data_IF_984262889409
#
_entry.id   IF_984262889409
#
_cell.length_a   1.000
_cell.length_b   1.000
_cell.length_c   1.000
_cell.angle_alpha   90.00
_cell.angle_beta   90.00
_cell.angle_gamma   90.00
#
_symmetry.space_group_name_H-M   'P 1'
#
loop_
_entity.id
_entity.type
_entity.pdbx_description
1 polymer ?
#
# COMPACT_ATOMS: atom_id res chain seq x y z
N UNK A 1 7.24 -8.74 -25.94
CA UNK A 1 8.10 -9.02 -24.71
C UNK A 1 9.08 -10.20 -24.96
N UNK A 2 10.51 -9.71 -24.38
CA UNK A 2 10.99 -11.24 -24.75
C UNK A 2 10.74 -12.63 -23.73
N UNK A 3 11.07 -13.64 -23.99
CA UNK A 3 10.23 -14.88 -23.64
C UNK A 3 11.14 -15.07 -22.28
N UNK A 4 10.60 -15.28 -21.18
CA UNK A 4 11.74 -15.69 -20.30
C UNK A 4 12.78 -16.78 -20.25
N UNK A 5 13.61 -16.54 -19.07
CA UNK A 5 14.55 -17.85 -19.34
C UNK A 5 14.25 -18.76 -18.62
N UNK A 6 14.24 -19.80 -18.67
CA UNK A 6 14.05 -21.01 -18.41
C UNK A 6 13.85 -20.76 -16.56
N UNK A 7 15.57 -20.30 -15.96
CA UNK A 7 15.61 -19.33 -14.88
C UNK A 7 14.74 -18.14 -14.56
N UNK A 8 14.36 -17.59 -14.95
CA UNK A 8 13.63 -16.77 -14.83
C UNK A 8 11.96 -17.32 -14.36
N UNK A 9 11.41 -18.49 -14.98
CA UNK A 9 10.78 -18.92 -14.96
C UNK A 9 9.87 -19.62 -13.69
N UNK A 10 11.13 -20.44 -13.54
CA UNK A 10 11.21 -21.03 -12.35
C UNK A 10 11.64 -19.99 -11.34
N UNK A 11 12.16 -19.13 -10.91
CA UNK A 11 12.06 -17.90 -10.02
C UNK A 11 10.50 -17.59 -9.76
N UNK A 12 10.34 -16.81 -11.17
CA UNK A 12 9.04 -16.36 -10.81
C UNK A 12 7.74 -17.80 -10.16
N UNK A 13 8.05 -18.75 -10.57
CA UNK A 13 6.94 -19.93 -10.14
C UNK A 13 6.98 -19.75 -8.47
N UNK A 14 8.79 -20.50 -8.20
CA UNK A 14 9.01 -19.92 -6.28
C UNK A 14 8.76 -19.14 -5.62
N UNK A 15 9.06 -18.04 -6.51
CA UNK A 15 7.98 -16.61 -5.63
C UNK A 15 6.53 -16.75 -5.68
N UNK A 16 5.98 -16.93 -6.65
CA UNK A 16 4.30 -17.38 -7.06
C UNK A 16 3.91 -18.29 -5.55
N UNK A 17 4.40 -19.26 -5.12
CA UNK A 17 3.69 -20.52 -4.60
C UNK A 17 4.17 -19.58 -2.85
N UNK A 18 5.43 -19.07 -2.85
CA UNK A 18 6.00 -18.51 -1.44
C UNK A 18 5.13 -17.23 -1.07
N UNK A 19 4.74 -16.59 -1.77
CA UNK A 19 3.67 -15.50 -2.11
C UNK A 19 2.14 -15.64 -1.69
N UNK A 20 1.85 -16.54 -2.35
CA UNK A 20 0.60 -17.32 -1.94
C UNK A 20 0.28 -17.88 -0.40
N UNK A 21 1.35 -18.56 0.30
CA UNK A 21 1.61 -18.83 1.91
C UNK A 21 1.62 -17.57 2.46
N UNK A 22 2.63 -16.78 1.93
CA UNK A 22 2.22 -15.02 3.22
C UNK A 22 0.94 -15.04 2.67
N UNK A 23 0.21 -14.99 1.47
CA UNK A 23 -1.26 -14.38 1.48
C UNK A 23 -1.85 -15.24 2.73
N UNK A 24 -1.84 -16.61 2.99
CA UNK A 24 -2.28 -17.31 3.64
C UNK A 24 -2.61 -17.55 5.06
N UNK A 25 -1.18 -16.66 6.04
CA UNK A 25 -0.77 -16.42 6.68
C UNK A 25 -1.47 -15.16 7.46
N UNK A 26 -1.68 -14.38 6.70
CA UNK A 26 -2.12 -13.10 6.87
C UNK A 26 -3.77 -12.90 6.25
N UNK A 27 -4.44 -13.86 5.97
CA UNK A 27 -5.70 -13.74 5.57
C UNK A 27 -6.99 -12.79 6.17
N UNK A 28 -6.87 -13.17 7.38
CA UNK A 28 -8.06 -12.64 7.94
C UNK A 28 -7.34 -11.17 8.73
N UNK A 29 -5.99 -10.75 8.08
CA UNK A 29 -5.56 -8.74 8.38
C UNK A 29 -5.64 -8.52 7.51
N UNK A 30 -6.16 -8.73 5.86
CA UNK A 30 -6.52 -8.29 4.56
C UNK A 30 -7.74 -8.20 3.94
N UNK A 31 -8.18 -7.14 3.55
CA UNK A 31 -9.28 -7.36 2.73
C UNK A 31 -9.04 -7.65 0.93
N UNK A 32 -7.67 -7.75 0.45
CA UNK A 32 -6.84 -7.62 -0.49
C UNK A 32 -7.08 -8.70 -1.35
N UNK A 33 -7.85 -8.71 -2.32
CA UNK A 33 -7.96 -10.08 -3.43
C UNK A 33 -6.45 -10.69 -3.83
N UNK A 34 -6.44 -11.92 -3.24
CA UNK A 34 -5.64 -12.73 -3.32
C UNK A 34 -4.25 -12.47 -4.35
N UNK A 35 -4.99 -12.15 -5.68
CA UNK A 35 -4.17 -11.98 -7.07
C UNK A 35 -3.42 -10.45 -6.91
N UNK A 36 -4.02 -9.73 -5.88
CA UNK A 36 -3.47 -8.17 -5.66
C UNK A 36 -2.34 -8.48 -5.02
N UNK A 37 -3.18 -9.03 -4.19
CA UNK A 37 -2.11 -9.01 -2.75
C UNK A 37 -0.55 -9.50 -3.36
N UNK A 38 -0.62 -11.36 -4.15
CA UNK A 38 0.10 -11.65 -4.30
C UNK A 38 1.09 -10.81 -5.27
N UNK A 39 0.16 -10.10 -6.32
CA UNK A 39 0.73 -9.06 -7.47
C UNK A 39 1.81 -7.32 -6.85
N UNK A 40 1.02 -6.85 -5.28
CA UNK A 40 2.19 -6.04 -4.74
C UNK A 40 3.11 -6.92 -3.93
N UNK A 41 2.92 -8.03 -3.52
CA UNK A 41 4.26 -8.43 -3.42
C UNK A 41 5.81 -8.94 -3.73
N UNK A 42 4.99 -9.15 -5.44
CA UNK A 42 6.01 -9.26 -6.81
C UNK A 42 6.31 -7.82 -6.92
N UNK A 43 5.71 -6.73 -6.70
CA UNK A 43 6.13 -5.55 -6.82
C UNK A 43 7.24 -5.08 -5.81
N UNK A 44 6.74 -5.42 -4.54
CA UNK A 44 7.45 -4.86 -3.49
C UNK A 44 8.91 -5.61 -3.59
N UNK A 45 9.11 -7.21 -4.02
CA UNK A 45 10.66 -7.82 -4.45
C UNK A 45 11.13 -7.17 -5.16
N UNK A 46 10.76 -6.27 -5.93
CA UNK A 46 11.83 -5.08 -6.97
C UNK A 46 12.41 -4.32 -6.21
N UNK A 47 12.13 -3.99 -5.33
CA UNK A 47 13.01 -2.61 -4.17
C UNK A 47 13.83 -3.39 -3.04
N UNK A 48 13.97 -4.90 -3.16
CA UNK A 48 14.53 -5.61 -2.05
C UNK A 48 15.74 -5.32 -2.11
N UNK A 49 16.35 -4.68 -3.08
CA UNK A 49 17.95 -3.83 -2.75
C UNK A 49 17.95 -2.60 -2.67
N UNK A 50 16.92 -1.78 -2.84
CA UNK A 50 16.58 -0.42 -2.42
C UNK A 50 16.83 -0.12 -0.89
N UNK A 51 17.46 1.01 -0.26
CA UNK A 51 17.64 0.94 0.93
C UNK A 51 16.44 2.48 1.41
N UNK A 52 16.02 2.01 2.37
CA UNK A 52 14.88 2.71 3.17
C UNK A 52 14.14 2.51 3.72
N UNK A 53 12.74 2.95 4.25
CA UNK A 53 11.88 2.28 5.30
C UNK A 53 10.68 2.37 3.95
N UNK A 54 9.88 1.60 4.95
CA UNK A 54 8.72 1.44 3.84
C UNK A 54 7.49 1.66 4.88
N UNK A 55 6.58 2.83 4.02
CA UNK A 55 5.50 3.45 4.70
C UNK A 55 4.07 2.56 4.15
N UNK A 56 3.10 2.20 4.94
CA UNK A 56 1.56 2.13 4.49
C UNK A 56 1.15 3.08 4.41
N UNK A 57 0.45 3.93 4.14
CA UNK A 57 -0.66 4.46 4.42
C UNK A 57 -2.22 4.18 4.64
N UNK A 58 -2.96 3.82 5.50
CA UNK A 58 -4.08 3.20 5.09
C UNK A 58 -3.36 1.64 5.22
N UNK A 59 -3.52 1.47 6.65
CA UNK A 59 -3.05 0.16 7.03
C UNK A 59 -4.46 -1.10 7.32
N UNK A 60 -5.47 -0.64 7.73
CA UNK A 60 -6.12 -1.50 8.37
C UNK A 60 -5.75 -2.43 9.77
N UNK A 61 -6.51 -3.65 9.10
CA UNK A 61 -5.34 -5.08 10.40
C UNK A 61 -3.64 -4.74 9.64
N UNK A 62 -3.24 -4.38 9.09
CA UNK A 62 -1.62 -4.73 9.08
C UNK A 62 -1.53 -6.08 7.99
N UNK A 63 -1.97 -6.48 7.51
CA UNK A 63 -1.72 -7.92 6.55
C UNK A 63 -0.97 -7.78 5.78
N UNK A 64 -1.00 -6.83 4.82
CA UNK A 64 -0.37 -6.14 3.46
C UNK A 64 0.61 -5.44 3.72
N UNK A 65 0.90 -4.71 4.82
CA UNK A 65 2.18 -4.60 4.65
C UNK A 65 3.32 -5.78 5.84
N UNK A 66 2.53 -6.22 6.89
CA UNK A 66 3.10 -7.46 7.18
C UNK A 66 3.66 -8.46 6.10
N UNK A 67 3.14 -8.57 4.84
CA UNK A 67 3.26 -9.88 4.04
C UNK A 67 4.37 -8.99 3.47
N UNK A 68 4.53 -7.44 3.20
CA UNK A 68 5.37 -6.58 2.51
C UNK A 68 6.89 -7.37 3.38
N UNK A 69 6.89 -7.14 4.53
CA UNK A 69 7.68 -7.24 5.51
C UNK A 69 8.39 -8.75 5.65
N UNK A 70 7.65 -10.22 5.50
CA UNK A 70 8.52 -10.98 5.53
C UNK A 70 9.09 -11.14 3.57
N UNK A 71 8.63 -10.39 2.72
CA UNK A 71 9.50 -10.30 1.35
C UNK A 71 10.86 -9.33 1.23
N UNK A 72 10.81 -8.23 2.03
CA UNK A 72 11.59 -7.36 1.84
C UNK A 72 12.82 -7.73 3.05
N UNK A 73 12.58 -8.57 4.63
CA UNK A 73 13.08 -8.60 5.55
C UNK A 73 13.04 -7.82 6.57
N UNK A 74 13.67 -8.22 8.04
CA UNK A 74 13.64 -7.38 9.24
C UNK A 74 13.98 -6.59 9.61
N UNK A 75 15.41 -6.15 9.11
CA UNK A 75 16.16 -4.99 9.60
C UNK A 75 15.72 -3.37 8.86
N UNK A 76 14.63 -3.40 7.79
CA UNK A 76 14.02 -1.80 7.39
C UNK A 76 13.06 -1.67 8.44
N UNK A 77 12.93 -0.25 8.52
CA UNK A 77 11.41 0.17 9.20
C UNK A 77 10.50 0.20 8.56
N UNK A 78 9.30 -0.41 9.10
CA UNK A 78 8.13 -0.52 8.77
C UNK A 78 6.94 0.43 9.12
N UNK A 79 6.36 1.51 8.87
CA UNK A 79 5.47 2.62 9.07
C UNK A 79 4.22 2.01 8.70
N UNK A 80 3.63 1.71 9.75
CA UNK A 80 1.64 1.41 9.35
C UNK A 80 1.38 3.15 10.18
N UNK A 81 0.34 3.93 8.97
CA UNK A 81 0.13 4.71 9.36
C UNK A 81 -1.76 4.75 8.74
N UNK A 82 -2.33 4.72 10.24
CA UNK A 82 -3.64 5.17 9.77
C UNK A 82 -4.45 5.56 10.73
N UNK A 83 -5.64 5.92 10.49
CA UNK A 83 -6.55 6.39 11.88
C UNK A 83 -6.87 5.80 12.59
N UNK A 84 -6.94 4.17 12.25
CA UNK A 84 -8.10 3.40 13.07
C UNK A 84 -9.45 3.45 13.27
N UNK A 85 -9.92 4.47 12.76
CA UNK A 85 -11.37 4.89 12.48
C UNK A 85 -12.41 4.77 11.71
N UNK A 86 -11.14 4.59 10.57
CA UNK A 86 -12.02 3.70 9.66
C UNK A 86 -12.11 5.01 8.36
N UNK A 87 -12.81 5.39 7.12
CA UNK A 87 -12.43 6.14 6.18
C UNK A 87 -13.32 7.67 6.62
N UNK A 88 -13.19 8.80 6.10
CA UNK A 88 -13.28 10.21 6.11
C UNK A 88 -14.50 10.09 5.22
N UNK A 89 -15.33 10.50 5.28
CA UNK A 89 -16.65 11.84 4.70
C UNK A 89 -16.14 11.69 3.46
N UNK A 90 -16.57 10.85 1.88
CA UNK A 90 -16.08 11.03 0.69
C UNK A 90 -16.56 12.40 0.06
N UNK A 91 -15.75 13.10 -0.62
CA UNK A 91 -16.20 14.18 -0.98
C UNK A 91 -16.58 14.27 -2.40
N UNK A 92 -17.39 15.43 -3.03
CA UNK A 92 -17.54 14.97 -4.47
C UNK A 92 -16.33 14.89 -5.50
N UNK A 93 -15.11 15.26 -5.51
CA UNK A 93 -14.21 14.42 -6.35
C UNK A 93 -13.72 13.08 -6.47
N UNK A 94 -14.40 12.40 -5.19
CA UNK A 94 -14.09 11.15 -4.98
C UNK A 94 -15.61 10.28 -6.12
N UNK A 95 -15.92 10.71 -6.32
CA UNK A 95 -16.76 10.55 -7.42
C UNK A 95 -18.46 9.55 -6.29
N UNK A 96 -19.37 9.46 -7.45
CA UNK A 96 -20.52 8.72 -6.90
C UNK A 96 -20.29 7.40 -6.48
N UNK A 97 -19.66 6.39 -6.67
CA UNK A 97 -19.88 5.01 -6.01
C UNK A 97 -18.68 5.54 -4.56
N UNK A 98 -17.95 6.25 -4.74
CA UNK A 98 -17.17 6.64 -3.00
C UNK A 98 -18.55 6.90 -1.84
N UNK A 99 -19.59 8.06 -2.64
CA UNK A 99 -20.64 8.34 -2.20
C UNK A 99 -21.53 7.16 -1.52
N UNK A 100 -22.27 6.39 -2.26
CA UNK A 100 -22.46 5.57 -2.09
C UNK A 100 -22.12 4.06 -1.17
N UNK A 101 -20.68 4.21 -1.41
CA UNK A 101 -20.22 2.50 -0.60
C UNK A 101 -20.04 3.52 1.10
N UNK A 102 -20.50 4.71 1.25
CA UNK A 102 -20.48 5.47 2.48
C UNK A 102 -22.16 5.26 3.04
N UNK A 103 -22.89 5.05 2.55
CA UNK A 103 -24.25 4.69 2.79
C UNK A 103 -25.10 3.10 2.98
N UNK A 104 -24.46 2.11 2.03
CA UNK A 104 -24.69 0.99 1.76
C UNK A 104 -23.80 0.03 2.24
N UNK A 105 -24.31 -0.46 4.18
CA UNK A 105 -23.29 -1.48 4.65
C UNK A 105 -23.98 -2.76 4.27
N UNK A 106 -24.74 -2.74 3.01
CA UNK A 106 -24.80 -4.24 2.14
C UNK A 106 -24.10 -4.49 1.07
N UNK A 107 -23.32 -3.55 0.76
CA UNK A 107 -22.28 -3.74 -0.05
C UNK A 107 -21.45 -5.20 0.47
N UNK A 108 -20.97 -6.15 -0.84
CA UNK A 108 -20.06 -6.94 -0.73
C UNK A 108 -18.64 -5.96 0.06
N UNK A 109 -18.51 -5.19 -0.18
CA UNK A 109 -16.81 -4.68 -0.32
C UNK A 109 -16.86 -4.13 1.28
N UNK A 110 -18.38 -3.41 1.53
CA UNK A 110 -18.13 -2.82 2.78
C UNK A 110 -17.41 -3.20 3.67
N UNK A 111 -16.15 -3.12 4.53
CA UNK A 111 -16.13 -3.63 5.76
C UNK A 111 -16.15 -2.53 7.10
N UNK A 112 -17.38 -2.32 7.57
CA UNK A 112 -17.62 -1.42 8.64
C UNK A 112 -16.30 -0.20 8.26
N UNK A 113 -16.87 0.44 7.30
CA UNK A 113 -16.13 1.50 7.19
C UNK A 113 -14.75 1.62 7.00
N UNK A 114 -14.21 0.53 6.53
CA UNK A 114 -12.13 0.22 7.29
C UNK A 114 -11.78 0.56 8.03
N UNK A 115 -13.27 0.20 9.12
CA UNK A 115 -12.43 0.78 10.67
C UNK A 115 -12.18 -0.78 11.22
N UNK A 116 -10.78 -0.30 11.88
CA UNK A 116 -9.41 -1.88 12.44
C UNK A 116 -9.06 -1.36 13.76
N UNK A 117 -8.31 -1.73 14.33
CA UNK A 117 -7.92 -1.39 15.73
C UNK A 117 -6.21 -1.72 15.34
N UNK A 118 -5.93 -0.88 16.18
CA UNK A 118 -4.55 -0.88 16.29
C UNK A 118 -4.13 -1.95 17.03
N UNK A 119 -4.41 -2.75 17.60
CA UNK A 119 -4.03 -4.11 18.10
C UNK A 119 -3.99 -5.62 17.11
N UNK A 120 -4.91 -4.76 15.91
CA UNK A 120 -4.79 -6.17 14.89
C UNK A 120 -3.80 -5.72 14.16
N UNK A 121 -3.62 -4.67 14.03
CA UNK A 121 -2.38 -4.02 12.72
C UNK A 121 -0.89 -4.40 13.99
N UNK A 122 -0.87 -4.29 15.08
CA UNK A 122 0.81 -5.26 15.83
C UNK A 122 0.41 -6.41 16.10
N UNK A 123 -0.63 -7.53 15.78
CA UNK A 123 -0.73 -8.82 15.88
C UNK A 123 -0.38 -9.04 14.76
N UNK A 124 -0.70 -8.39 13.22
CA UNK A 124 -0.38 -8.60 12.22
C UNK A 124 1.02 -9.00 12.27
N UNK A 125 1.73 -7.88 12.55
CA UNK A 125 2.74 -7.29 12.29
C UNK A 125 4.03 -8.45 13.11
N UNK A 126 3.67 -8.59 14.80
CA UNK A 126 4.25 -9.56 15.38
C UNK A 126 4.23 -10.62 14.50
N UNK A 127 3.61 -11.65 13.80
CA UNK A 127 3.72 -12.47 12.88
C UNK A 127 4.61 -12.47 11.64
N UNK A 128 4.87 -10.85 11.63
CA UNK A 128 6.32 -11.10 10.44
C UNK A 128 7.34 -11.57 10.56
N UNK A 129 8.69 -10.75 9.77
CA UNK A 129 9.56 -11.16 9.90
C UNK A 129 10.31 -9.38 10.62
N UNK A 130 9.45 -8.76 10.67
CA UNK A 130 9.67 -7.06 10.73
C UNK A 130 10.22 -7.46 12.33
N UNK A 131 11.73 -6.32 12.63
CA UNK A 131 12.42 -6.15 13.89
C UNK A 131 12.00 -4.19 14.33
N UNK A 132 11.61 -3.71 13.31
CA UNK A 132 11.74 -2.50 13.42
C UNK A 132 10.01 -2.08 12.98
N UNK A 133 8.91 -1.93 13.91
CA UNK A 133 7.88 -1.57 13.30
C UNK A 133 7.48 -0.44 14.44
N UNK A 134 7.06 0.57 13.59
CA UNK A 134 6.01 1.75 13.85
C UNK A 134 4.78 1.76 14.19
N UNK A 135 3.35 2.02 15.17
CA UNK A 135 2.64 2.45 14.59
C UNK A 135 2.15 3.93 14.60
N UNK A 136 2.21 4.36 13.72
CA UNK A 136 1.31 6.13 13.57
C UNK A 136 -0.54 6.49 13.53
N UNK A 137 -0.68 6.57 14.49
CA UNK A 137 -2.19 6.62 14.52
C UNK A 137 -2.75 8.03 14.25
N UNK A 138 -3.58 7.88 13.60
CA UNK A 138 -4.05 9.38 13.32
C UNK A 138 -4.10 9.96 11.93
N UNK A 139 -5.32 10.60 11.27
CA UNK A 139 -5.68 10.88 9.89
C UNK A 139 -4.27 11.76 9.87
N UNK A 140 -3.96 11.40 8.47
CA UNK A 140 -2.71 11.99 7.64
C UNK A 140 -2.11 12.91 7.93
N UNK A 141 -3.08 13.61 7.39
CA UNK A 141 -3.15 15.43 7.83
C UNK A 141 -2.17 15.90 8.96
N UNK A 142 -2.20 14.77 10.14
CA UNK A 142 -1.84 15.44 11.24
C UNK A 142 -0.53 14.94 11.57
N UNK A 143 -0.48 13.50 11.04
CA UNK A 143 0.86 12.40 11.68
C UNK A 143 2.00 12.56 10.32
N UNK A 144 1.21 11.98 9.16
CA UNK A 144 2.70 12.13 7.99
C UNK A 144 3.74 13.10 8.41
N UNK A 145 3.63 14.29 8.31
CA UNK A 145 4.58 15.01 8.56
C UNK A 145 5.71 14.99 9.19
N UNK A 146 5.12 14.01 10.86
CA UNK A 146 5.41 13.78 11.97
C UNK A 146 6.81 12.60 11.69
N UNK A 147 6.62 12.23 10.72
CA UNK A 147 7.36 10.92 10.32
C UNK A 147 9.17 11.27 10.39
N UNK A 148 10.01 10.48 10.97
CA UNK A 148 11.56 10.68 10.51
C UNK A 148 11.45 10.87 9.38
N UNK A 149 12.43 12.03 9.22
CA UNK A 149 13.12 12.29 8.29
C UNK A 149 14.45 11.47 7.35
N UNK A 150 13.81 10.00 7.05
CA UNK A 150 14.48 8.89 6.65
C UNK A 150 14.41 8.58 5.02
N UNK A 151 15.56 7.72 4.23
CA UNK A 151 14.86 7.79 2.69
C UNK A 151 13.72 6.89 2.92
N UNK A 152 12.85 6.53 1.87
CA UNK A 152 11.71 5.64 1.84
C UNK A 152 12.05 4.96 0.54
N UNK A 153 11.71 3.42 0.73
CA UNK A 153 12.13 2.42 -0.59
C UNK A 153 10.78 2.05 -1.29
N UNK A 154 9.88 1.92 -0.23
CA UNK A 154 8.68 1.64 -0.71
C UNK A 154 7.49 2.61 0.17
N UNK A 155 6.71 3.46 -0.90
CA UNK A 155 5.54 3.86 0.15
C UNK A 155 4.13 3.23 -0.96
N UNK A 156 3.50 2.47 -0.20
CA UNK A 156 2.16 1.98 -0.28
C UNK A 156 1.06 3.29 0.23
N UNK A 157 0.30 3.43 -0.98
CA UNK A 157 -0.74 4.27 -0.59
C UNK A 157 -2.19 3.50 -0.87
N UNK A 158 -3.51 3.45 0.47
CA UNK A 158 -4.22 2.87 0.59
C UNK A 158 -5.36 3.93 1.44
N UNK A 159 -5.50 4.47 1.07
CA UNK A 159 -6.43 5.93 1.62
C UNK A 159 -7.91 6.09 0.84
N UNK A 160 -8.29 5.59 -0.53
CA UNK A 160 -9.40 5.57 -0.78
C UNK A 160 -9.68 6.88 -1.66
N UNK A 161 -9.86 7.74 -0.66
CA UNK A 161 -10.10 9.23 -1.14
C UNK A 161 -8.78 10.40 -1.85
N UNK A 162 -9.76 11.11 -2.73
CA UNK A 162 -8.81 12.18 -2.95
C UNK A 162 -7.75 12.90 -2.07
N UNK A 163 -8.52 13.25 -0.91
CA UNK A 163 -7.65 14.27 -0.02
C UNK A 163 -6.34 13.59 0.49
N UNK A 164 -7.14 12.36 1.16
CA UNK A 164 -5.75 11.31 1.77
C UNK A 164 -4.85 10.95 0.80
N UNK A 165 -5.31 10.38 -0.44
CA UNK A 165 -4.02 10.10 -1.38
C UNK A 165 -3.16 11.68 -1.79
N UNK A 166 -3.56 12.41 -2.18
CA UNK A 166 -3.24 14.16 -2.13
C UNK A 166 -2.17 14.15 -1.16
N UNK A 167 -2.47 14.37 0.27
CA UNK A 167 -2.00 13.84 1.60
C UNK A 167 -0.64 13.06 1.36
N UNK A 168 -0.75 12.42 1.15
CA UNK A 168 0.33 11.29 1.40
C UNK A 168 1.15 11.45 0.20
N UNK A 169 0.60 11.55 -1.33
CA UNK A 169 1.62 12.09 -1.90
C UNK A 169 2.67 13.20 -1.62
N UNK A 170 1.99 14.10 -1.36
CA UNK A 170 2.42 15.84 -1.44
C UNK A 170 3.47 15.96 0.12
N UNK A 171 3.47 15.26 0.93
CA UNK A 171 3.77 14.74 1.91
C UNK A 171 5.35 13.96 1.93
N UNK A 172 4.84 12.51 1.44
CA UNK A 172 6.15 12.19 1.37
C UNK A 172 6.53 11.41 0.63
N UNK A 173 6.12 11.74 -1.00
CA UNK A 173 6.28 10.88 -2.54
C UNK A 173 8.34 11.47 -2.70
N UNK A 174 7.85 13.00 -2.25
CA UNK A 174 9.43 13.25 -2.56
C UNK A 174 10.67 12.78 -1.47
N UNK A 175 10.38 11.47 -0.80
CA UNK A 175 11.43 10.82 0.16
C UNK A 175 11.73 9.63 -0.41
N UNK A 176 11.21 9.05 -1.17
CA UNK A 176 11.28 7.68 -1.96
C UNK A 176 12.44 7.89 -2.95
N UNK A 177 13.51 7.07 -2.49
CA UNK A 177 14.70 7.70 -3.04
C UNK A 177 14.46 6.87 -4.36
N UNK A 178 15.63 6.98 -5.99
CA UNK A 178 15.98 6.29 -6.88
C UNK A 178 15.95 4.81 -6.67
N UNK A 179 14.92 5.07 -7.38
CA UNK A 179 14.86 3.36 -7.86
C UNK A 179 13.80 2.66 -6.57
N UNK A 180 13.17 3.26 -5.69
CA UNK A 180 12.44 3.29 -5.01
C UNK A 180 10.55 3.40 -5.75
N UNK A 181 9.34 3.03 -5.19
CA UNK A 181 8.47 2.84 -5.42
C UNK A 181 7.39 3.15 -4.82
N UNK A 182 6.56 3.95 -5.04
CA UNK A 182 5.14 4.63 -4.89
C UNK A 182 3.97 3.10 -5.63
N UNK A 183 3.54 2.73 -4.75
CA UNK A 183 2.25 1.83 -4.89
C UNK A 183 0.79 2.54 -4.53
N UNK A 184 0.03 1.79 -5.27
CA UNK A 184 -1.65 2.65 -5.60
C UNK A 184 -2.58 1.45 -5.40
N UNK A 185 -2.93 1.62 -4.11
CA UNK A 185 -4.08 0.53 -4.23
C UNK A 185 -5.62 0.54 -5.10
N UNK A 186 -5.64 1.87 -4.97
CA UNK A 186 -7.06 2.16 -5.08
C UNK A 186 -7.21 2.74 -6.63
N UNK A 187 -6.14 3.28 -6.90
CA UNK A 187 -6.06 3.91 -8.45
C UNK A 187 -7.39 3.50 -9.96
N UNK A 188 -7.73 1.94 -9.60
CA UNK A 188 -8.69 1.62 -10.80
C UNK A 188 -9.99 1.42 -9.51
N UNK A 189 -10.04 2.09 -8.80
CA UNK A 189 -11.28 1.82 -7.94
C UNK A 189 -12.07 3.10 -7.69
N UNK A 190 -11.22 4.34 -7.24
CA UNK A 190 -11.97 5.46 -6.82
C UNK A 190 -11.61 6.62 -7.87
N UNK A 191 -12.79 7.26 -7.93
CA UNK A 191 -12.31 8.47 -9.21
C UNK A 191 -11.17 9.72 -8.32
N UNK A 192 -11.12 9.68 -7.30
CA UNK A 192 -10.46 10.77 -6.39
C UNK A 192 -9.24 10.24 -6.33
N UNK A 193 -8.61 8.90 -6.12
CA UNK A 193 -7.85 8.37 -5.90
C UNK A 193 -6.71 8.76 -7.50
N UNK A 194 -7.61 8.14 -8.18
CA UNK A 194 -6.98 8.38 -9.62
C UNK A 194 -6.38 10.00 -9.72
N UNK A 195 -7.67 10.68 -9.28
CA UNK A 195 -7.17 12.07 -10.24
C UNK A 195 -6.04 12.67 -9.12
N UNK A 196 -6.04 12.25 -8.21
CA UNK A 196 -4.60 12.61 -6.69
C UNK A 196 -3.53 12.11 -7.90
N UNK A 197 -3.50 10.81 -7.85
CA UNK A 197 -2.28 10.21 -8.66
C UNK A 197 -1.88 11.18 -9.98
N UNK A 198 -2.68 11.09 -10.71
CA UNK A 198 -1.98 11.85 -12.30
C UNK A 198 -2.27 12.98 -11.90
N UNK A 199 -2.41 13.76 -11.29
CA UNK A 199 -2.02 15.32 -11.01
C UNK A 199 -0.90 15.39 -10.70
N UNK A 200 -0.41 14.95 -9.06
CA UNK A 200 1.33 14.68 -8.76
C UNK A 200 2.06 13.81 -9.78
N UNK A 201 1.57 12.76 -10.20
CA UNK A 201 2.73 12.71 -11.37
C UNK A 201 2.95 12.88 -12.66
N UNK A 202 1.54 14.15 -13.35
CA UNK A 202 1.67 14.98 -14.07
C UNK A 202 3.11 16.04 -13.83
N UNK A 203 2.64 16.40 -12.50
CA UNK A 203 3.54 17.73 -12.24
C UNK A 203 4.92 16.96 -11.51
N UNK A 204 4.95 15.70 -10.94
CA UNK A 204 6.57 15.54 -11.14
C UNK A 204 7.07 14.73 -12.68
N UNK A 205 6.28 14.81 -13.57
CA UNK A 205 6.61 14.19 -14.41
C UNK A 205 7.36 12.67 -14.51
N UNK A 206 6.83 12.10 -13.76
CA UNK A 206 6.78 10.41 -13.27
C UNK A 206 5.71 9.34 -14.18
N UNK A 207 6.14 8.46 -14.73
CA UNK A 207 5.37 7.87 -15.90
C UNK A 207 4.57 6.50 -14.71
N UNK A 208 3.51 6.80 -15.06
CA UNK A 208 1.97 5.63 -14.14
C UNK A 208 2.53 4.31 -14.71
N UNK A 209 2.76 3.35 -13.76
CA UNK A 209 3.19 1.82 -14.19
C UNK A 209 1.45 1.11 -14.14
N UNK A 210 1.49 -0.10 -14.89
CA UNK A 210 0.79 -1.17 -14.13
C UNK A 210 1.05 -2.33 -14.55
N UNK A 211 0.40 -3.30 -13.02
CA UNK A 211 0.72 -4.78 -12.79
C UNK A 211 -0.78 -5.38 -12.44
N UNK A 212 -1.15 -5.89 -13.51
CA UNK A 212 -2.60 -6.52 -13.56
C UNK A 212 -3.90 -5.29 -13.41
N UNK A 213 -4.07 -4.73 -12.42
CA UNK A 213 -4.71 -4.12 -11.74
C UNK A 213 -4.67 -3.36 -10.14
N UNK A 214 -2.99 -3.38 -10.29
CA UNK A 214 -2.20 -2.70 -9.38
C UNK A 214 -1.30 -1.12 -10.20
N UNK A 215 -1.64 -0.41 -10.00
CA UNK A 215 -1.17 1.20 -10.27
C UNK A 215 0.39 1.49 -9.64
N UNK A 216 1.93 1.59 -9.99
CA UNK A 216 2.43 1.87 -9.56
C UNK A 216 3.40 3.26 -10.31
N UNK A 217 4.51 3.48 -9.36
CA UNK A 217 5.45 4.40 -10.06
C UNK A 217 6.97 4.10 -9.06
N UNK A 218 7.63 3.83 -10.14
CA UNK A 218 9.48 3.65 -10.08
C UNK A 218 9.94 5.27 -9.72
N UNK A 219 10.40 5.55 -9.13
CA UNK A 219 11.78 6.49 -9.38
C UNK A 219 12.46 6.58 -9.99
N UNK A 220 12.53 7.28 -10.66
CA UNK A 220 13.83 7.48 -11.53
C UNK A 220 14.65 7.48 -11.27
#
# INVERSE_FOLDING_TARGET
MPIPTFVQAARFATNEFRFRQIYQKYKTHTMIDPALYVGNLHLAKRVANVEGAVIECGTWRGGMIAGIADVLGPERHYYLCDSFEGLPAAEQVDGANAKKYEVDPTNPWYHNNCTASEDEAREAMAKSTAKNVSIVKGWFENTLATLPQEPIALLRLDGDWYSSTKCALETLADRVVSRGMILIDDYYFWEGCTMAVNEYAAQKKWPIQQLGKICYITIP
#
